data_IF_358219371212
#
_entry.id   IF_358219371212
#
_cell.length_a   1.000
_cell.length_b   1.000
_cell.length_c   1.000
_cell.angle_alpha   90.00
_cell.angle_beta   90.00
_cell.angle_gamma   90.00
#
_symmetry.space_group_name_H-M   'P 1'
#
loop_
_entity.id
_entity.type
_entity.pdbx_description
1 polymer ?
#
# COMPACT_ATOMS: atom_id res chain seq x y z
N UNK A 1 -8.52 22.08 -0.43
CA UNK A 1 -7.88 20.57 -0.10
C UNK A 1 -6.78 20.46 0.19
N UNK A 2 -6.26 19.89 1.11
CA UNK A 2 -5.04 19.60 1.51
C UNK A 2 -4.15 18.54 0.37
N UNK A 3 -2.67 18.44 -0.40
CA UNK A 3 -2.42 17.36 -0.76
C UNK A 3 -2.48 15.79 0.46
N UNK A 4 -2.66 15.99 1.47
CA UNK A 4 -2.57 15.05 2.28
C UNK A 4 -3.81 13.97 2.05
N UNK A 5 -5.69 14.82 1.95
CA UNK A 5 -6.25 14.35 1.87
C UNK A 5 -6.70 13.30 0.64
N UNK A 6 -5.45 14.06 -0.68
CA UNK A 6 -6.18 13.04 -2.24
C UNK A 6 -4.94 12.12 -2.07
N UNK A 7 -3.87 11.90 -1.29
CA UNK A 7 -3.22 10.49 -1.23
C UNK A 7 -3.89 9.73 -0.97
N UNK A 8 -4.41 10.58 0.50
CA UNK A 8 -4.92 9.20 1.55
C UNK A 8 -6.27 8.78 0.38
N UNK A 9 -7.15 9.69 -0.13
CA UNK A 9 -8.08 8.92 -1.02
C UNK A 9 -7.69 8.52 -1.88
N UNK A 10 -6.49 8.43 -2.60
CA UNK A 10 -6.38 7.64 -3.61
C UNK A 10 -5.64 6.23 -3.14
N UNK A 11 -4.71 6.26 -2.54
CA UNK A 11 -4.11 5.09 -1.84
C UNK A 11 -5.52 4.30 -1.18
N UNK A 12 -6.22 4.73 -0.10
CA UNK A 12 -7.60 3.93 -0.22
C UNK A 12 -7.98 3.71 -1.23
N UNK A 13 -8.26 3.85 -1.99
CA UNK A 13 -9.27 3.69 -3.54
C UNK A 13 -8.49 2.47 -3.84
N UNK A 14 -6.93 2.53 -4.03
CA UNK A 14 -6.15 1.61 -4.51
C UNK A 14 -6.18 0.37 -4.00
N UNK A 15 -6.05 0.20 -2.81
CA UNK A 15 -6.24 -1.05 -1.89
C UNK A 15 -7.45 -1.44 -1.62
N UNK A 16 -8.40 -0.55 -1.64
CA UNK A 16 -9.98 -1.36 -1.58
C UNK A 16 -9.93 -1.75 -3.30
N UNK A 17 -9.94 -1.70 -4.44
CA UNK A 17 -9.53 -2.37 -5.54
C UNK A 17 -8.65 -3.71 -5.52
N UNK A 18 -7.48 -3.42 -4.63
CA UNK A 18 -6.42 -4.53 -4.99
C UNK A 18 -6.72 -5.67 -4.14
N UNK A 19 -7.30 -5.64 -2.51
CA UNK A 19 -7.59 -6.68 -1.65
C UNK A 19 -8.63 -7.70 -2.32
N UNK A 20 -9.72 -7.22 -2.93
CA UNK A 20 -10.37 -8.10 -3.30
C UNK A 20 -9.80 -8.88 -4.31
N UNK A 21 -9.70 -8.09 -5.41
CA UNK A 21 -8.67 -8.69 -6.48
C UNK A 21 -8.03 -10.21 -6.26
N UNK A 22 -6.82 -9.85 -5.12
CA UNK A 22 -5.79 -10.81 -5.11
C UNK A 22 -6.90 -12.20 -4.10
N UNK A 23 -7.75 -11.54 -3.62
CA UNK A 23 -8.95 -13.19 -3.11
C UNK A 23 -9.11 -14.08 -4.17
N UNK A 24 -9.22 -13.59 -5.63
CA UNK A 24 -9.53 -14.17 -6.92
C UNK A 24 -8.13 -14.94 -7.21
N UNK A 25 -7.34 -15.04 -6.77
CA UNK A 25 -5.87 -15.36 -7.54
C UNK A 25 -5.91 -16.78 -7.05
N UNK A 26 -5.55 -17.75 -7.62
CA UNK A 26 -5.02 -19.47 -7.53
C UNK A 26 -4.13 -19.39 -6.51
N UNK A 27 -4.77 -20.58 -5.56
CA UNK A 27 -4.02 -20.18 -4.40
C UNK A 27 -3.48 -21.53 -4.43
N UNK A 28 -2.83 -22.43 -5.27
CA UNK A 28 -2.04 -23.48 -4.89
C UNK A 28 -0.46 -22.96 -5.08
N UNK A 29 -0.01 -22.12 -6.21
CA UNK A 29 1.71 -21.89 -6.37
C UNK A 29 1.87 -20.37 -6.31
N UNK A 30 0.78 -19.48 -5.99
CA UNK A 30 0.54 -18.10 -6.01
C UNK A 30 0.34 -17.88 -4.63
N UNK A 31 0.57 -18.79 -3.52
CA UNK A 31 -0.22 -18.46 -2.17
C UNK A 31 1.07 -17.16 -1.45
N UNK A 32 1.91 -17.71 -1.37
CA UNK A 32 2.82 -16.55 -0.53
C UNK A 32 3.33 -15.41 -1.64
N UNK A 33 3.59 -15.08 -2.53
CA UNK A 33 3.19 -14.03 -3.45
C UNK A 33 2.25 -13.45 -2.80
N UNK A 34 1.01 -14.01 -3.11
CA UNK A 34 -0.48 -13.57 -2.77
C UNK A 34 -0.41 -12.63 -1.00
N UNK A 35 0.40 -13.37 -0.40
CA UNK A 35 -0.06 -12.59 1.27
C UNK A 35 0.71 -11.65 1.10
N UNK A 36 2.33 -11.76 0.45
CA UNK A 36 3.18 -10.84 0.67
C UNK A 36 2.54 -9.45 -0.31
N UNK A 37 2.03 -9.93 -1.15
CA UNK A 37 1.22 -8.67 -1.95
C UNK A 37 0.24 -7.86 -0.90
N UNK A 38 -0.57 -8.48 -0.24
CA UNK A 38 -1.71 -7.92 0.58
C UNK A 38 -1.23 -7.09 1.84
N UNK A 39 -0.18 -7.91 1.99
CA UNK A 39 0.73 -6.82 3.23
C UNK A 39 1.86 -6.14 2.75
N UNK A 40 2.48 -6.09 1.69
CA UNK A 40 3.19 -4.43 1.36
C UNK A 40 1.64 -3.70 1.06
N UNK A 41 0.66 -3.65 0.37
CA UNK A 41 -0.37 -2.93 0.22
C UNK A 41 -1.06 -2.46 1.30
N UNK A 42 -1.56 -3.20 2.46
CA UNK A 42 -1.96 -2.75 3.79
C UNK A 42 -0.93 -1.68 4.45
N UNK A 43 0.40 -2.35 4.40
CA UNK A 43 1.71 -1.38 4.94
C UNK A 43 1.82 -0.05 4.46
N UNK A 44 1.59 0.05 2.81
CA UNK A 44 1.32 1.18 2.32
C UNK A 44 0.47 2.31 2.52
N UNK A 45 -1.17 1.42 2.75
CA UNK A 45 -1.85 2.07 3.77
C UNK A 45 -1.85 2.67 4.69
N UNK A 46 -1.05 1.98 5.87
CA UNK A 46 -0.80 2.18 6.77
C UNK A 46 0.26 3.10 6.96
N UNK A 47 1.13 3.60 6.45
CA UNK A 47 2.00 4.50 6.53
C UNK A 47 1.53 5.69 6.18
N UNK A 48 0.86 5.43 5.12
CA UNK A 48 0.08 6.88 4.41
C UNK A 48 -0.86 7.54 5.53
N UNK A 49 -1.71 6.54 6.57
CA UNK A 49 -2.12 7.36 7.31
C UNK A 49 -1.29 7.83 8.42
N UNK A 50 -0.24 7.32 8.98
CA UNK A 50 0.79 7.47 9.84
C UNK A 50 1.53 8.97 9.51
N UNK A 51 1.76 9.32 8.16
CA UNK A 51 2.23 10.49 7.72
C UNK A 51 1.79 11.17 7.77
N UNK A 52 -0.16 11.30 7.60
CA UNK A 52 -1.05 12.29 7.88
C UNK A 52 -0.92 13.27 9.27
N UNK A 53 -0.73 12.01 9.84
CA UNK A 53 -0.70 12.61 11.63
C UNK A 53 0.57 12.74 11.80
N UNK A 54 1.59 13.13 11.16
CA UNK A 54 2.98 13.40 11.62
C UNK A 54 3.42 15.23 10.58
N UNK A 55 4.23 15.33 11.21
CA UNK A 55 4.71 16.69 10.32
C UNK A 55 5.93 16.71 9.93
N UNK A 56 6.37 17.56 9.28
CA UNK A 56 8.32 17.49 9.05
C UNK A 56 9.43 16.63 8.51
N UNK A 57 9.73 15.96 9.38
CA UNK A 57 10.74 14.96 9.12
C UNK A 57 10.01 13.80 9.25
N UNK A 58 9.81 13.84 9.88
CA UNK A 58 8.81 12.63 10.60
C UNK A 58 7.60 11.99 9.48
N UNK A 59 6.77 13.12 8.87
CA UNK A 59 5.92 12.86 7.63
C UNK A 59 6.73 12.62 6.69
N UNK A 60 8.27 12.88 6.42
CA UNK A 60 8.87 12.75 5.16
C UNK A 60 9.23 11.10 5.17
N UNK A 61 9.63 10.50 6.33
CA UNK A 61 9.85 9.34 6.58
C UNK A 61 9.09 8.28 6.49
N UNK A 62 7.92 8.50 6.64
CA UNK A 62 6.77 7.95 6.75
C UNK A 62 6.22 7.90 4.91
N UNK A 63 6.53 8.87 4.38
CA UNK A 63 5.89 8.78 2.99
C UNK A 63 7.35 8.05 1.98
N UNK A 64 8.63 8.05 2.63
CA UNK A 64 9.81 7.18 1.78
C UNK A 64 9.39 5.50 2.05
N UNK A 65 9.18 5.52 3.66
CA UNK A 65 8.51 4.06 3.91
C UNK A 65 7.52 3.14 3.02
N UNK A 66 6.57 4.51 2.79
CA UNK A 66 5.27 3.97 2.00
C UNK A 66 5.81 3.67 0.81
N UNK A 67 6.57 4.90 -0.19
CA UNK A 67 6.66 4.48 -1.47
C UNK A 67 7.36 3.04 -1.43
N UNK A 68 8.18 3.04 -0.62
CA UNK A 68 9.06 1.30 -0.59
C UNK A 68 7.96 0.35 -0.31
N UNK A 69 7.10 0.17 0.26
CA UNK A 69 6.03 -0.35 -0.14
C UNK A 69 5.43 -0.50 -1.06
N UNK A 70 4.66 0.47 -1.54
CA UNK A 70 4.30 0.61 -3.10
C UNK A 70 5.29 -0.20 -4.01
N UNK A 71 6.40 0.26 -4.19
CA UNK A 71 7.45 -0.64 -5.45
C UNK A 71 7.37 -1.84 -5.00
N UNK A 72 7.12 -2.64 -4.05
CA UNK A 72 7.07 -3.62 -3.16
C UNK A 72 5.89 -4.51 -4.03
N UNK A 73 4.86 -3.97 -3.58
CA UNK A 73 3.30 -3.94 -4.18
C UNK A 73 3.25 -3.97 -5.56
N UNK A 74 3.75 -3.27 -6.63
CA UNK A 74 4.12 -3.35 -7.75
C UNK A 74 4.87 -4.61 -8.09
N UNK A 75 5.86 -4.84 -7.39
CA UNK A 75 7.23 -5.70 -7.99
C UNK A 75 5.75 -7.22 -7.97
N UNK A 76 5.11 -7.59 -6.77
CA UNK A 76 4.21 -8.45 -6.66
C UNK A 76 3.26 -8.74 -7.90
N UNK A 77 2.47 -8.06 -8.03
CA UNK A 77 1.58 -7.52 -9.00
C UNK A 77 1.86 -8.19 -10.67
N UNK A 78 3.31 -8.08 -10.66
CA UNK A 78 3.95 -9.03 -11.94
C UNK A 78 4.13 -9.84 -12.16
N UNK A 79 4.34 -10.44 -11.12
CA UNK A 79 5.04 -11.64 -10.80
C UNK A 79 3.73 -12.72 -10.54
#
# INVERSE_FOLDING_TARGET
>A
MSDEMVIFTRSYDFVSWLIPLTMDFPKSQRFIITKRLQACALNFQELIVEANAQRGVQRSEKLRAADAELLKTRLYLRL
#
